data_IF_466114642485
#
_entry.id   IF_466114642485
#
_cell.length_a   1.000
_cell.length_b   1.000
_cell.length_c   1.000
_cell.angle_alpha   90.00
_cell.angle_beta   90.00
_cell.angle_gamma   90.00
#
_symmetry.space_group_name_H-M   'P 1'
#
loop_
_entity.id
_entity.type
_entity.pdbx_description
1 polymer ?
#
# COMPACT_ATOMS: atom_id res chain seq x y z
N UNK A 1 23.50 -21.34 3.83
CA UNK A 1 22.10 -22.36 5.03
C UNK A 1 20.77 -21.34 4.82
N UNK A 2 19.53 -21.83 5.20
CA UNK A 2 18.39 -20.86 5.37
C UNK A 2 18.79 -20.05 6.70
N UNK A 3 18.38 -19.05 6.81
CA UNK A 3 18.13 -18.18 7.98
C UNK A 3 17.08 -18.64 8.43
N UNK A 4 16.88 -18.24 10.07
CA UNK A 4 15.34 -18.45 10.90
C UNK A 4 14.76 -17.22 11.12
N UNK A 5 13.36 -16.87 10.23
CA UNK A 5 12.92 -15.75 10.06
C UNK A 5 12.45 -16.10 11.52
N UNK A 6 12.72 -14.89 12.04
CA UNK A 6 12.23 -14.16 13.32
C UNK A 6 10.81 -13.58 13.50
N UNK A 7 10.23 -13.05 12.33
CA UNK A 7 9.00 -12.45 12.38
C UNK A 7 9.31 -11.58 11.03
N UNK A 8 7.94 -10.74 10.82
CA UNK A 8 7.88 -9.69 9.80
C UNK A 8 7.43 -8.69 10.63
N UNK A 9 7.70 -7.52 9.90
CA UNK A 9 6.88 -5.89 10.19
C UNK A 9 6.44 -6.00 9.02
N UNK A 10 5.03 -5.09 9.13
CA UNK A 10 3.95 -4.42 8.36
C UNK A 10 3.99 -2.52 8.63
N UNK A 11 4.92 -1.91 7.42
CA UNK A 11 4.70 -0.46 7.21
C UNK A 11 4.62 0.40 6.28
N UNK A 12 4.04 1.43 6.44
CA UNK A 12 3.90 2.32 4.84
C UNK A 12 4.13 4.11 5.38
N UNK A 13 5.26 3.48 4.44
CA UNK A 13 6.18 4.38 4.55
C UNK A 13 6.22 5.51 3.23
N UNK A 14 5.94 6.91 2.76
CA UNK A 14 6.94 7.65 2.09
C UNK A 14 7.74 6.98 1.09
N UNK A 15 8.00 7.24 -0.11
CA UNK A 15 8.80 6.71 -0.94
C UNK A 15 9.95 8.06 -0.85
N UNK A 16 10.90 7.82 -0.21
CA UNK A 16 12.14 8.39 -0.76
C UNK A 16 12.22 9.52 0.37
N UNK A 17 11.30 9.05 1.85
CA UNK A 17 11.21 10.04 2.79
C UNK A 17 11.34 9.50 4.10
N UNK A 18 12.06 7.70 4.12
CA UNK A 18 12.14 7.36 5.40
C UNK A 18 13.10 7.84 6.17
N UNK A 19 12.65 7.72 7.53
CA UNK A 19 13.59 8.76 8.61
C UNK A 19 13.16 7.60 9.75
N UNK A 20 14.34 7.54 10.94
CA UNK A 20 14.39 6.79 11.89
C UNK A 20 12.59 7.71 13.14
N UNK A 21 12.53 8.29 12.54
CA UNK A 21 10.85 8.89 13.52
C UNK A 21 9.79 7.95 13.34
N UNK A 22 8.81 7.81 13.99
CA UNK A 22 7.92 7.37 14.25
C UNK A 22 7.02 7.51 12.72
N UNK A 23 6.52 6.02 12.00
CA UNK A 23 6.88 4.40 13.18
C UNK A 23 7.31 4.00 12.62
N UNK A 24 8.80 4.39 12.06
CA UNK A 24 9.60 3.30 11.33
C UNK A 24 10.63 3.08 12.59
N UNK A 25 10.97 4.25 13.51
CA UNK A 25 11.68 3.97 14.57
C UNK A 25 11.31 3.41 15.28
N UNK A 26 10.35 2.94 16.07
CA UNK A 26 10.03 2.22 17.04
C UNK A 26 9.77 0.61 16.64
N UNK A 27 9.27 0.64 15.43
CA UNK A 27 8.64 -0.88 14.61
C UNK A 27 10.31 -1.48 14.18
N UNK A 28 11.18 -0.94 13.73
CA UNK A 28 12.80 -1.42 13.43
C UNK A 28 13.62 -1.76 15.22
N UNK A 29 13.57 -0.89 15.79
CA UNK A 29 14.40 -0.71 16.87
C UNK A 29 13.60 -1.50 18.01
N UNK A 30 12.65 -2.07 18.05
CA UNK A 30 12.21 -2.43 19.18
C UNK A 30 12.28 -4.19 18.30
N UNK A 31 13.09 -4.40 17.19
CA UNK A 31 12.91 -5.69 17.08
C UNK A 31 15.29 -5.85 16.59
N UNK A 32 15.37 -4.76 16.98
CA UNK A 32 17.15 -4.60 17.02
C UNK A 32 17.89 -4.70 15.40
N UNK A 33 16.32 -4.14 14.89
CA UNK A 33 17.06 -4.06 13.06
C UNK A 33 17.89 -2.55 13.42
N UNK A 34 18.77 -2.52 12.44
CA UNK A 34 19.65 -0.83 11.97
C UNK A 34 18.67 -0.03 11.56
N UNK A 35 18.16 1.18 11.94
CA UNK A 35 17.17 2.07 11.33
C UNK A 35 17.68 3.02 10.08
N UNK A 36 18.89 3.10 10.47
CA UNK A 36 19.53 4.30 9.33
C UNK A 36 19.77 3.39 8.20
N UNK A 37 20.36 2.45 8.19
CA UNK A 37 20.24 1.27 6.75
C UNK A 37 19.08 0.80 6.25
N UNK A 38 18.77 0.56 7.00
CA UNK A 38 16.93 0.37 6.21
C UNK A 38 16.36 1.74 5.56
N UNK A 39 16.33 2.91 6.10
CA UNK A 39 15.57 3.99 5.92
C UNK A 39 16.84 4.01 4.29
N UNK A 40 18.22 4.27 4.67
CA UNK A 40 18.83 4.35 3.27
C UNK A 40 18.88 3.52 2.13
N UNK A 41 18.57 2.26 2.72
CA UNK A 41 18.32 1.55 1.17
C UNK A 41 16.82 1.47 0.66
N UNK A 42 16.08 2.29 1.90
CA UNK A 42 14.58 2.51 1.14
C UNK A 42 14.62 2.99 0.33
N UNK A 43 15.30 4.30 0.63
CA UNK A 43 15.03 5.70 -0.07
C UNK A 43 15.53 5.08 -1.15
N UNK A 44 16.90 4.58 -1.08
CA UNK A 44 17.36 4.34 -2.66
C UNK A 44 16.41 3.29 -3.70
N UNK A 45 15.81 2.56 -3.13
CA UNK A 45 14.94 1.89 -3.87
C UNK A 45 13.20 2.17 -4.01
N UNK A 46 13.19 3.59 -3.55
CA UNK A 46 11.97 4.42 -3.71
C UNK A 46 12.18 5.70 -4.28
N UNK A 47 13.22 6.31 -4.78
CA UNK A 47 13.34 7.30 -5.33
C UNK A 47 12.52 7.85 -6.29
N UNK A 48 12.11 6.69 -7.16
CA UNK A 48 11.75 7.19 -8.18
C UNK A 48 9.82 7.26 -8.22
N UNK A 49 9.64 6.90 -6.88
CA UNK A 49 8.03 6.14 -6.48
C UNK A 49 8.61 7.94 -4.83
N UNK A 50 9.09 8.87 -5.35
CA UNK A 50 8.75 9.91 -4.18
C UNK A 50 7.17 10.41 -4.30
N UNK A 51 7.23 10.76 -2.97
CA UNK A 51 5.75 11.36 -2.95
C UNK A 51 4.52 10.34 -2.36
N UNK A 52 5.29 9.20 -2.66
CA UNK A 52 3.47 8.02 -2.86
C UNK A 52 3.56 7.35 -1.13
N UNK A 53 3.01 6.78 -0.66
CA UNK A 53 2.89 5.89 0.72
C UNK A 53 2.85 4.49 -0.47
N UNK A 54 4.18 3.86 0.25
CA UNK A 54 4.28 3.10 -0.08
C UNK A 54 4.34 1.61 0.99
N UNK A 55 3.75 0.16 0.75
CA UNK A 55 3.07 -0.33 2.06
C UNK A 55 4.87 -1.15 1.53
N UNK A 56 5.57 -1.35 3.00
CA UNK A 56 6.82 -2.56 3.16
C UNK A 56 6.67 -3.46 4.18
N UNK A 57 7.09 -4.42 3.46
CA UNK A 57 7.10 -5.80 4.49
C UNK A 57 8.32 -6.30 4.86
N UNK A 58 8.79 -6.35 5.73
CA UNK A 58 10.29 -6.53 6.46
C UNK A 58 10.34 -7.75 7.26
N UNK A 59 11.30 -8.46 6.48
CA UNK A 59 11.23 -9.98 7.54
C UNK A 59 12.77 -9.67 8.04
N UNK A 60 12.60 -10.02 8.90
CA UNK A 60 13.99 -10.04 10.35
C UNK A 60 14.00 -11.90 10.59
N UNK A 61 15.53 -11.41 10.93
CA UNK A 61 16.15 -13.04 11.22
C UNK A 61 16.63 -13.05 12.75
N UNK A 62 16.82 -13.98 13.14
CA UNK A 62 17.39 -14.22 14.16
C UNK A 62 18.86 -13.56 14.72
N UNK A 63 19.46 -13.58 13.62
CA UNK A 63 21.00 -13.01 13.53
C UNK A 63 20.99 -11.69 13.28
N UNK A 64 20.00 -10.39 13.56
CA UNK A 64 19.08 -9.48 13.10
C UNK A 64 19.66 -8.80 11.39
N UNK A 65 19.86 -9.70 11.14
CA UNK A 65 19.76 -9.63 9.47
C UNK A 65 18.26 -9.47 8.97
N UNK A 66 17.91 -8.19 7.79
CA UNK A 66 16.98 -8.03 7.14
C UNK A 66 16.50 -8.12 5.95
N UNK A 67 15.59 -8.49 5.58
CA UNK A 67 15.16 -8.20 4.19
C UNK A 67 13.89 -7.51 3.75
N UNK A 68 13.93 -6.57 2.75
CA UNK A 68 12.20 -5.73 2.97
C UNK A 68 11.56 -6.09 1.10
N UNK A 69 10.44 -5.78 1.23
CA UNK A 69 9.78 -5.60 -0.36
C UNK A 69 8.90 -4.71 0.01
N UNK A 70 9.47 -3.84 -1.00
CA UNK A 70 8.07 -2.81 -1.34
C UNK A 70 7.34 -3.38 -2.29
N UNK A 71 5.79 -3.00 -2.03
CA UNK A 71 4.78 -3.32 -3.13
C UNK A 71 4.26 -1.91 -3.69
N UNK A 72 3.01 -1.95 -3.84
CA UNK A 72 2.63 -1.18 -4.80
C UNK A 72 2.12 0.15 -3.83
N UNK A 73 1.51 1.14 -4.30
CA UNK A 73 0.38 1.87 -3.11
C UNK A 73 -0.63 1.43 -2.78
N UNK A 74 -0.82 1.54 -1.50
CA UNK A 74 -2.04 0.99 -1.51
C UNK A 74 -3.18 1.07 -2.08
N UNK A 75 -4.41 0.64 -2.23
CA UNK A 75 -5.32 0.81 -3.25
C UNK A 75 -6.46 2.16 -2.78
N UNK A 76 -6.13 2.37 -1.37
CA UNK A 76 -7.16 3.50 -0.10
C UNK A 76 -6.53 4.90 -0.92
N UNK A 77 -5.11 4.89 -1.28
CA UNK A 77 -4.21 5.92 -1.02
C UNK A 77 -4.68 6.60 -3.23
N UNK A 78 -4.81 5.17 -3.51
CA UNK A 78 -5.08 6.03 -5.33
C UNK A 78 -6.16 5.72 -5.25
N UNK A 79 -7.08 5.47 -4.57
CA UNK A 79 -8.63 6.05 -4.72
C UNK A 79 -8.76 7.28 -4.25
N UNK A 80 -8.57 7.55 -3.18
CA UNK A 80 -8.38 8.93 -2.63
C UNK A 80 -7.67 9.92 -3.71
N UNK A 81 -6.78 9.87 -4.45
CA UNK A 81 -6.38 10.78 -5.54
C UNK A 81 -6.92 10.59 -6.20
N UNK A 82 -7.62 9.78 -7.17
CA UNK A 82 -8.51 9.26 -8.05
C UNK A 82 -9.76 10.32 -7.86
N UNK A 83 -10.49 10.05 -6.30
CA UNK A 83 -11.47 11.16 -5.87
C UNK A 83 -11.61 12.19 -5.86
N UNK A 84 -9.99 12.74 -5.85
CA UNK A 84 -9.70 14.29 -5.47
C UNK A 84 -10.11 14.75 -4.06
N UNK A 85 -10.44 13.75 -3.18
CA UNK A 85 -10.54 13.82 -1.59
C UNK A 85 -9.51 13.55 -1.10
N UNK A 86 -9.67 14.25 0.41
CA UNK A 86 -8.44 13.89 1.67
C UNK A 86 -8.52 12.61 2.36
N UNK A 87 -9.43 12.47 2.03
CA UNK A 87 -9.74 10.87 3.65
C UNK A 87 -11.51 10.26 3.23
N UNK A 88 -11.09 9.16 3.32
CA UNK A 88 -12.42 8.52 3.12
C UNK A 88 -13.77 8.56 4.18
N UNK A 89 -14.78 8.19 4.11
CA UNK A 89 -16.03 7.85 4.92
C UNK A 89 -15.95 7.85 6.06
N UNK A 90 -16.40 8.41 7.27
CA UNK A 90 -16.20 7.73 8.56
C UNK A 90 -17.66 7.02 9.19
N UNK A 91 -18.32 7.01 8.25
CA UNK A 91 -19.69 6.35 8.21
C UNK A 91 -20.08 5.86 6.76
N UNK A 92 -18.98 4.77 5.90
CA UNK A 92 -18.95 4.41 4.97
C UNK A 92 -20.33 3.82 3.77
N UNK A 93 -21.10 2.98 4.59
CA UNK A 93 -22.72 2.81 4.61
C UNK A 93 -23.78 3.57 4.45
N UNK A 94 -23.44 4.79 5.03
CA UNK A 94 -24.50 5.79 5.35
C UNK A 94 -24.31 7.14 4.34
N UNK A 95 -23.03 7.58 4.58
CA UNK A 95 -22.76 8.86 4.06
C UNK A 95 -21.16 8.69 2.90
N UNK A 96 -21.70 8.67 1.43
CA UNK A 96 -20.63 8.44 0.69
C UNK A 96 -20.04 10.12 0.40
N UNK A 97 -18.70 10.06 0.29
CA UNK A 97 -17.65 11.24 0.64
C UNK A 97 -17.88 11.90 -0.96
N UNK A 98 -17.36 10.67 -2.04
CA UNK A 98 -16.63 10.77 -3.59
C UNK A 98 -17.65 9.81 -4.62
N UNK A 99 -16.80 9.61 -5.59
CA UNK A 99 -17.51 9.04 -6.73
C UNK A 99 -15.93 8.95 -7.70
N UNK A 100 -15.67 7.11 -7.98
CA UNK A 100 -14.99 7.18 -9.06
C UNK A 100 -15.83 6.38 -10.41
N UNK A 101 -14.77 6.22 -11.39
CA UNK A 101 -15.38 5.42 -12.67
C UNK A 101 -14.39 4.74 -12.78
N UNK A 102 -15.25 3.46 -13.41
CA UNK A 102 -14.87 2.19 -13.90
C UNK A 102 -13.21 2.63 -14.89
N UNK A 103 -13.39 3.27 -15.37
CA UNK A 103 -12.09 3.28 -16.22
C UNK A 103 -10.80 4.25 -15.02
N UNK A 104 -11.07 4.78 -14.22
CA UNK A 104 -10.14 4.83 -12.81
C UNK A 104 -9.85 4.09 -11.97
N UNK A 105 -10.47 3.32 -11.72
CA UNK A 105 -10.60 1.77 -11.12
C UNK A 105 -10.05 0.65 -11.82
N UNK A 106 -9.80 0.50 -13.01
CA UNK A 106 -9.48 -0.12 -14.19
C UNK A 106 -8.01 -0.04 -14.04
N UNK A 107 -7.49 1.39 -13.84
CA UNK A 107 -6.04 2.10 -13.90
C UNK A 107 -5.48 1.62 -12.49
N UNK A 108 -5.98 1.86 -11.85
CA UNK A 108 -5.41 1.54 -10.13
C UNK A 108 -5.36 -0.28 -10.09
N UNK A 109 -6.41 -1.28 -10.96
CA UNK A 109 -6.22 -2.73 -11.10
C UNK A 109 -4.84 -3.08 -11.67
N UNK A 110 -4.55 -2.77 -12.65
CA UNK A 110 -3.75 -2.68 -13.76
C UNK A 110 -2.08 -2.53 -13.40
N UNK A 111 -1.88 -1.27 -12.34
CA UNK A 111 -0.68 -1.14 -11.29
C UNK A 111 -0.32 -2.34 -10.64
N UNK A 112 -1.51 -2.34 -9.82
CA UNK A 112 -1.50 -3.56 -9.00
C UNK A 112 -1.80 -4.82 -8.77
N UNK A 113 -1.97 -5.40 -9.84
CA UNK A 113 -1.99 -6.37 -10.76
C UNK A 113 -0.83 -7.43 -10.43
N UNK A 114 0.39 -6.84 -9.76
CA UNK A 114 1.84 -7.76 -9.39
C UNK A 114 1.59 -7.94 -7.40
N UNK A 115 0.56 -7.27 -7.16
CA UNK A 115 0.36 -7.74 -6.12
C UNK A 115 -1.25 -8.13 -5.42
N UNK A 116 -2.12 -8.05 -6.32
CA UNK A 116 -3.01 -9.16 -6.09
C UNK A 116 -3.49 -10.43 -6.48
N UNK A 117 -3.89 -10.86 -6.06
CA UNK A 117 -4.25 -12.55 -5.58
C UNK A 117 -5.40 -12.40 -6.13
N UNK A 118 -5.52 -12.40 -7.93
CA UNK A 118 -6.30 -12.53 -9.32
C UNK A 118 -5.72 -12.83 -10.52
N UNK A 119 -6.28 -13.31 -11.27
CA UNK A 119 -5.96 -13.39 -12.81
C UNK A 119 -6.12 -12.68 -13.81
N UNK A 120 -7.19 -11.77 -13.42
CA UNK A 120 -7.89 -11.20 -14.57
C UNK A 120 -7.89 -9.47 -14.26
N UNK A 121 -8.29 -8.59 -14.86
CA UNK A 121 -7.78 -7.03 -14.69
C UNK A 121 -9.29 -7.11 -14.28
N UNK A 122 -10.63 -7.40 -14.83
CA UNK A 122 -12.12 -7.47 -13.76
C UNK A 122 -12.13 -8.06 -12.62
N UNK A 123 -11.47 -9.24 -12.46
CA UNK A 123 -11.17 -9.24 -11.00
C UNK A 123 -10.82 -8.35 -9.79
N UNK A 124 -9.53 -8.13 -10.61
CA UNK A 124 -8.63 -6.75 -9.57
C UNK A 124 -9.85 -5.94 -9.63
N UNK A 125 -10.43 -5.33 -11.02
CA UNK A 125 -11.53 -4.14 -10.33
C UNK A 125 -12.61 -4.65 -9.33
N UNK A 126 -13.23 -5.93 -9.32
CA UNK A 126 -14.16 -6.23 -8.13
C UNK A 126 -13.53 -6.21 -6.85
N UNK A 127 -12.00 -6.11 -6.86
CA UNK A 127 -11.71 -5.99 -5.62
C UNK A 127 -11.45 -4.39 -5.12
N UNK A 128 -10.56 -4.06 -6.00
CA UNK A 128 -10.74 -2.21 -5.43
C UNK A 128 -12.18 -1.56 -5.53
N UNK A 129 -13.20 -1.87 -6.22
CA UNK A 129 -14.72 -1.54 -6.10
C UNK A 129 -15.03 -1.75 -4.95
N UNK A 130 -14.61 -3.03 -4.13
CA UNK A 130 -14.68 -3.59 -2.72
C UNK A 130 -14.12 -2.34 -1.96
N UNK A 131 -13.43 -2.31 -1.76
CA UNK A 131 -12.05 -1.01 -1.00
C UNK A 131 -12.86 0.05 -1.24
N UNK A 132 -13.05 0.44 -2.02
CA UNK A 132 -13.91 1.96 -2.78
C UNK A 132 -14.88 2.28 -1.85
N UNK A 133 -16.12 0.87 -1.62
CA UNK A 133 -17.32 0.32 -0.79
C UNK A 133 -17.11 0.95 0.22
N UNK A 134 -15.84 0.54 1.16
CA UNK A 134 -15.71 0.46 2.38
C UNK A 134 -15.31 1.92 2.86
N UNK A 135 -14.59 2.80 1.94
CA UNK A 135 -13.85 4.12 2.05
C UNK A 135 -15.68 5.01 1.87
N UNK A 136 -16.68 4.27 1.36
CA UNK A 136 -17.73 5.73 1.30
C UNK A 136 -17.38 6.33 -0.05
N UNK A 137 -16.92 5.72 -0.83
CA UNK A 137 -16.53 6.20 -2.50
C UNK A 137 -17.37 5.30 -3.20
N UNK A 138 -18.18 5.59 -4.34
CA UNK A 138 -18.68 5.10 -4.91
C UNK A 138 -18.62 4.88 -6.61
N UNK A 139 -18.67 3.83 -6.58
CA UNK A 139 -18.29 3.37 -8.38
C UNK A 139 -19.13 3.51 -9.41
N UNK A 140 -19.82 4.90 -10.07
CA UNK A 140 -20.36 5.41 -11.51
C UNK A 140 -19.71 4.13 -12.55
N UNK A 141 -21.34 3.71 -12.58
CA UNK A 141 -21.83 2.89 -13.95
C UNK A 141 -21.61 1.51 -13.52
N UNK A 142 -22.30 0.73 -14.59
CA UNK A 142 -21.93 -0.79 -14.64
C UNK A 142 -20.62 -1.30 -14.66
N UNK A 143 -20.88 -2.40 -14.24
CA UNK A 143 -18.99 -3.19 -14.18
C UNK A 143 -18.93 -3.81 -15.67
N UNK A 144 -17.57 -3.24 -16.51
CA UNK A 144 -17.64 -3.45 -17.95
C UNK A 144 -17.45 -5.09 -18.10
N UNK A 145 -17.01 -5.78 -17.03
CA UNK A 145 -16.90 -7.09 -17.02
C UNK A 145 -18.16 -7.95 -17.36
N UNK A 146 -18.80 -7.49 -17.80
CA UNK A 146 -20.31 -8.53 -17.59
C UNK A 146 -20.59 -8.97 -18.90
#
# INVERSE_FOLDING_TARGET
MAKEVAGLIKLQIKGGAANPSPPVGPALGSKGINIMDFCKAFNARTQDKAGKVLPVVITYYTDKSYDFIVKTPPVAVQLLEAAKVKGGSAEPNRKKVASVTWEQVRTIAEDKMSDLNCFTVESAMKLIAGTARSMGITVKGDFPGK
#
